data_IF_560903770454
#
_entry.id   IF_560903770454
#
_cell.length_a   1.000
_cell.length_b   1.000
_cell.length_c   1.000
_cell.angle_alpha   90.00
_cell.angle_beta   90.00
_cell.angle_gamma   90.00
#
_symmetry.space_group_name_H-M   'P 1'
#
loop_
_entity.id
_entity.type
_entity.pdbx_description
1 polymer ?
#
# COMPACT_ATOMS: atom_id res chain seq x y z
N UNK A 1 -32.17 15.61 9.42
CA UNK A 1 -31.53 16.34 8.68
C UNK A 1 -30.39 15.48 8.12
N UNK A 2 -29.80 15.44 7.13
CA UNK A 2 -28.31 14.97 6.90
C UNK A 2 -27.77 16.01 5.91
N UNK A 3 -26.49 16.22 6.51
CA UNK A 3 -25.49 16.85 6.21
C UNK A 3 -24.54 16.44 5.17
N UNK A 4 -24.84 16.75 3.83
CA UNK A 4 -23.63 16.35 2.66
C UNK A 4 -22.52 17.12 3.22
N UNK A 5 -21.21 16.16 2.62
CA UNK A 5 -19.97 16.80 3.19
C UNK A 5 -19.19 16.09 1.89
N UNK A 6 -18.87 16.85 1.04
CA UNK A 6 -18.07 16.41 0.10
C UNK A 6 -16.83 15.53 0.41
N UNK A 7 -16.71 14.36 -0.34
CA UNK A 7 -15.46 13.42 -0.22
C UNK A 7 -14.28 13.62 0.37
N UNK A 8 -13.76 14.91 -0.28
CA UNK A 8 -12.16 15.36 -0.16
C UNK A 8 -12.23 15.99 1.40
N UNK A 9 -13.36 16.75 1.82
CA UNK A 9 -13.86 17.59 3.18
C UNK A 9 -13.57 16.51 4.13
N UNK A 10 -14.40 15.06 3.88
CA UNK A 10 -14.14 14.46 4.64
C UNK A 10 -13.01 13.65 5.16
N UNK A 11 -12.43 13.64 3.78
CA UNK A 11 -10.70 13.13 4.06
C UNK A 11 -10.03 13.95 4.76
N UNK A 12 -10.20 15.27 4.29
CA UNK A 12 -9.36 16.40 5.29
C UNK A 12 -9.56 16.41 6.59
N UNK A 13 -10.89 15.85 6.75
CA UNK A 13 -11.11 16.31 8.39
C UNK A 13 -10.54 14.70 9.25
N UNK A 14 -10.79 13.90 8.31
CA UNK A 14 -10.54 12.58 8.99
C UNK A 14 -9.01 13.07 9.70
N UNK A 15 -8.24 12.90 8.76
CA UNK A 15 -6.21 13.11 8.36
C UNK A 15 -6.44 13.93 9.56
N UNK A 16 -6.81 15.04 9.61
CA UNK A 16 -6.87 16.07 11.18
C UNK A 16 -7.10 15.67 12.13
N UNK A 17 -8.18 14.65 12.11
CA UNK A 17 -8.34 13.82 13.68
C UNK A 17 -7.21 13.04 13.72
N UNK A 18 -6.79 12.22 13.16
CA UNK A 18 -5.83 11.35 13.48
C UNK A 18 -4.42 12.48 13.25
N UNK A 19 -4.54 13.34 13.04
CA UNK A 19 -2.95 14.22 13.26
C UNK A 19 -3.74 14.58 14.83
N UNK A 20 -4.82 15.22 14.98
CA UNK A 20 -5.18 15.64 17.11
C UNK A 20 -4.61 14.09 17.73
N UNK A 21 -5.00 13.35 17.97
CA UNK A 21 -4.96 12.01 18.14
C UNK A 21 -3.69 11.64 18.61
N UNK A 22 -2.43 11.85 17.59
CA UNK A 22 -1.30 11.38 17.62
C UNK A 22 -0.35 12.40 18.58
N UNK A 23 0.19 12.03 19.87
CA UNK A 23 0.62 12.99 20.64
C UNK A 23 1.95 13.88 19.99
N UNK A 24 2.60 15.01 20.67
CA UNK A 24 4.10 15.07 20.10
C UNK A 24 5.14 14.72 21.12
N UNK A 25 6.25 14.26 20.78
CA UNK A 25 6.96 14.13 19.60
C UNK A 25 6.73 13.44 18.84
N UNK A 26 5.90 13.09 17.42
CA UNK A 26 5.54 11.32 16.71
C UNK A 26 5.89 11.22 16.33
N UNK A 27 6.21 9.37 16.81
CA UNK A 27 7.00 8.48 15.97
C UNK A 27 7.62 8.86 14.72
N UNK A 28 7.06 9.29 13.77
CA UNK A 28 7.28 9.57 12.12
C UNK A 28 7.36 10.88 11.76
N UNK A 29 8.22 11.46 11.16
CA UNK A 29 8.09 13.04 10.56
C UNK A 29 8.00 13.22 8.59
N UNK A 30 7.51 14.24 8.27
CA UNK A 30 7.24 14.47 7.00
C UNK A 30 6.26 13.48 5.97
N UNK A 31 7.29 12.98 5.23
CA UNK A 31 6.82 11.86 4.23
C UNK A 31 6.69 10.12 4.71
N UNK A 32 7.22 10.14 5.89
CA UNK A 32 7.03 8.56 6.77
C UNK A 32 5.88 9.00 7.36
N UNK A 33 5.61 10.15 8.15
CA UNK A 33 3.98 10.46 8.64
C UNK A 33 2.96 10.60 7.61
N UNK A 34 3.16 10.48 6.26
CA UNK A 34 1.92 11.06 4.98
C UNK A 34 1.56 9.66 4.75
N UNK A 35 2.84 8.24 4.84
CA UNK A 35 2.67 6.84 4.52
C UNK A 35 1.36 6.49 6.17
N UNK A 36 2.30 6.80 7.07
CA UNK A 36 1.63 5.92 8.17
C UNK A 36 -0.07 6.27 8.45
N UNK A 37 0.11 8.18 8.61
CA UNK A 37 -0.90 8.36 8.63
C UNK A 37 -2.44 7.77 7.53
N UNK A 38 -1.69 7.27 6.44
CA UNK A 38 -2.36 6.86 5.49
C UNK A 38 -2.92 5.60 5.97
N UNK A 39 -2.19 4.99 6.47
CA UNK A 39 -2.51 3.59 6.89
C UNK A 39 -3.46 3.57 8.12
N UNK A 40 -3.22 4.23 9.37
CA UNK A 40 -4.43 4.43 10.27
C UNK A 40 -5.49 4.95 9.80
N UNK A 41 -5.26 5.90 8.35
CA UNK A 41 -7.06 6.06 7.81
C UNK A 41 -7.57 5.28 7.80
N UNK A 42 -7.09 4.00 7.02
CA UNK A 42 -7.67 2.80 6.07
C UNK A 42 -7.57 2.30 7.23
N UNK A 43 -7.47 1.63 8.06
CA UNK A 43 -7.36 0.86 9.56
C UNK A 43 -8.44 1.12 10.71
N UNK A 44 -8.46 2.61 10.78
CA UNK A 44 -8.75 2.94 11.75
C UNK A 44 -8.03 2.71 13.65
N UNK A 45 -6.87 2.35 12.76
CA UNK A 45 -5.76 1.64 13.92
C UNK A 45 -4.56 2.04 14.47
N UNK A 46 -4.37 2.87 15.47
CA UNK A 46 -2.95 3.63 15.97
C UNK A 46 -1.98 2.80 16.50
N UNK A 47 -2.19 1.30 16.41
CA UNK A 47 -1.23 0.31 17.01
C UNK A 47 -0.12 0.31 15.84
N UNK A 48 -0.72 1.27 14.90
CA UNK A 48 0.29 0.62 13.93
C UNK A 48 1.76 1.50 13.91
N UNK A 49 1.33 2.66 14.71
CA UNK A 49 2.75 3.33 15.16
C UNK A 49 3.61 3.10 15.88
N UNK A 50 3.43 1.66 16.92
CA UNK A 50 4.51 0.87 17.61
C UNK A 50 5.09 -0.41 16.45
N UNK A 51 4.27 -0.66 15.12
CA UNK A 51 4.53 -1.74 14.78
C UNK A 51 5.14 -1.72 12.93
N UNK A 52 5.05 -0.14 12.51
CA UNK A 52 5.75 -0.19 11.44
C UNK A 52 7.13 0.35 11.17
N UNK A 53 7.87 -0.30 10.57
CA UNK A 53 8.89 -0.01 10.28
C UNK A 53 9.34 0.37 8.93
N UNK A 54 10.08 1.57 8.88
CA UNK A 54 10.11 1.97 7.10
C UNK A 54 11.64 2.12 7.77
N UNK A 55 12.37 1.65 6.20
CA UNK A 55 13.86 1.71 6.14
C UNK A 55 13.95 3.19 5.96
N UNK A 56 15.34 3.77 6.07
CA UNK A 56 15.58 5.31 5.83
C UNK A 56 15.22 5.85 3.93
N UNK A 57 15.41 4.69 3.49
CA UNK A 57 15.79 4.64 1.87
C UNK A 57 14.24 4.76 1.28
N UNK A 58 13.40 3.75 1.89
CA UNK A 58 12.13 2.86 1.37
C UNK A 58 11.39 3.98 0.51
N UNK A 59 11.10 4.94 1.32
CA UNK A 59 10.08 6.07 0.75
C UNK A 59 10.94 6.82 -0.74
N UNK A 60 12.52 6.95 -0.96
CA UNK A 60 12.60 7.75 -1.89
C UNK A 60 13.22 6.24 -2.75
N UNK A 61 13.30 5.19 -2.49
CA UNK A 61 14.19 4.16 -3.36
C UNK A 61 12.06 3.99 -4.48
N UNK A 62 11.35 3.78 -3.42
CA UNK A 62 9.83 3.77 -3.93
C UNK A 62 9.44 4.68 -4.97
N UNK A 63 9.89 6.38 -4.52
CA UNK A 63 9.25 7.50 -5.47
C UNK A 63 10.12 7.31 -7.03
N UNK A 64 11.32 6.72 -6.81
CA UNK A 64 12.47 6.59 -7.62
C UNK A 64 12.26 5.55 -8.94
N UNK A 65 11.82 4.70 -8.11
CA UNK A 65 10.90 3.00 -8.54
C UNK A 65 9.89 3.69 -9.33
N UNK A 66 8.99 3.67 -8.76
CA UNK A 66 7.83 4.88 -9.52
C UNK A 66 8.44 5.85 -10.82
N UNK A 67 9.07 6.89 -10.41
CA UNK A 67 9.42 7.42 -11.67
C UNK A 67 10.29 6.81 -12.75
N UNK A 68 10.83 5.60 -12.80
CA UNK A 68 11.40 4.97 -13.83
C UNK A 68 10.89 4.14 -13.92
N UNK A 69 9.44 3.85 -13.93
CA UNK A 69 8.37 2.65 -14.84
C UNK A 69 8.48 1.63 -13.97
N UNK A 70 8.46 1.80 -12.84
CA UNK A 70 8.53 0.24 -12.03
C UNK A 70 7.48 -0.82 -12.56
N UNK A 71 7.50 -2.01 -12.15
CA UNK A 71 6.42 -3.00 -12.33
C UNK A 71 6.44 -3.42 -10.86
N UNK A 72 4.96 -3.30 -10.62
CA UNK A 72 4.73 -2.89 -9.37
C UNK A 72 3.62 -5.08 -8.93
N UNK A 73 4.46 -5.62 -8.46
CA UNK A 73 3.81 -6.92 -8.13
C UNK A 73 3.48 -7.03 -7.02
N UNK A 74 2.00 -7.57 -6.74
CA UNK A 74 1.14 -7.93 -5.53
C UNK A 74 0.98 -8.93 -4.95
N UNK A 75 0.90 -9.64 -4.27
CA UNK A 75 1.08 -11.02 -3.23
C UNK A 75 -0.55 -11.12 -3.39
N UNK A 76 -1.60 -10.20 -3.34
CA UNK A 76 -3.05 -10.22 -3.78
C UNK A 76 -3.89 -9.94 -4.47
N UNK A 77 -4.94 -10.53 -5.13
CA UNK A 77 -5.70 -9.51 -6.31
C UNK A 77 -6.86 -8.42 -5.47
N UNK A 78 -6.52 -8.18 -4.44
CA UNK A 78 -7.35 -6.66 -3.59
C UNK A 78 -6.08 -6.08 -3.64
N UNK A 79 -4.92 -6.45 -3.54
CA UNK A 79 -3.89 -4.95 -3.14
C UNK A 79 -3.93 -4.73 -4.32
N UNK A 80 -3.97 -5.72 -5.36
CA UNK A 80 -3.58 -5.23 -6.88
C UNK A 80 -4.87 -4.24 -7.44
N UNK A 81 -6.23 -4.10 -7.06
CA UNK A 81 -7.64 -4.00 -7.13
C UNK A 81 -7.45 -2.17 -6.43
N UNK A 82 -7.12 -2.28 -5.42
CA UNK A 82 -6.72 -1.03 -4.72
C UNK A 82 -6.21 -0.05 -5.61
N UNK A 83 -4.85 -0.29 -6.12
CA UNK A 83 -3.82 0.61 -6.73
C UNK A 83 -4.57 1.37 -8.34
N UNK A 84 -4.94 2.21 -8.57
CA UNK A 84 -5.68 2.87 -9.40
C UNK A 84 -4.90 3.23 -10.62
N UNK A 85 -5.19 2.32 -11.56
CA UNK A 85 -4.75 2.33 -13.02
C UNK A 85 -4.32 3.56 -13.49
N UNK A 86 -5.46 4.40 -13.35
CA UNK A 86 -5.17 5.78 -13.94
C UNK A 86 -3.66 6.31 -13.38
N UNK A 87 -3.29 6.37 -12.00
CA UNK A 87 -2.35 7.25 -11.45
C UNK A 87 -1.25 6.30 -12.05
N UNK A 88 -0.99 5.16 -12.60
CA UNK A 88 0.05 4.26 -13.04
C UNK A 88 0.97 5.03 -14.71
N UNK A 89 -0.58 5.13 -15.63
CA UNK A 89 -0.29 5.44 -16.73
C UNK A 89 0.38 6.37 -17.29
N UNK A 90 0.50 7.63 -16.58
CA UNK A 90 1.55 8.65 -16.39
C UNK A 90 3.11 8.30 -16.20
N UNK A 91 3.16 7.86 -15.30
CA UNK A 91 4.73 7.06 -14.59
C UNK A 91 5.19 5.81 -15.66
N UNK A 92 4.44 5.48 -16.14
CA UNK A 92 4.40 4.33 -17.23
C UNK A 92 4.66 2.92 -16.34
N UNK A 93 4.42 3.35 -15.17
CA UNK A 93 4.08 1.75 -14.44
C UNK A 93 3.34 0.77 -14.84
N UNK A 94 3.53 -0.43 -14.62
CA UNK A 94 2.35 -1.95 -14.60
C UNK A 94 2.30 -2.11 -13.01
N UNK A 95 1.15 -2.61 -12.89
CA UNK A 95 0.89 -3.25 -11.56
C UNK A 95 0.38 -4.96 -12.24
N UNK A 96 0.57 -6.13 -11.46
CA UNK A 96 0.16 -7.09 -12.06
C UNK A 96 0.33 -8.11 -10.47
N UNK A 97 -0.70 -8.90 -10.88
CA UNK A 97 -1.01 -10.34 -9.43
C UNK A 97 -0.96 -11.62 -10.20
N UNK A 98 0.01 -12.83 -10.22
CA UNK A 98 -0.38 -14.14 -10.68
C UNK A 98 -0.62 -15.32 -10.17
N UNK A 99 -1.49 -14.43 -8.66
CA UNK A 99 -1.52 -15.55 -7.61
C UNK A 99 -2.86 -16.38 -8.56
N UNK A 100 -3.76 -15.95 -9.58
CA UNK A 100 -4.69 -16.45 -9.91
C UNK A 100 -4.65 -17.77 -11.00
N UNK A 101 -3.22 -17.56 -11.69
CA UNK A 101 -2.64 -18.71 -12.83
C UNK A 101 -2.61 -20.26 -12.35
N UNK A 102 -3.02 -20.68 -13.32
CA UNK A 102 -3.45 -22.19 -13.37
C UNK A 102 -1.46 -22.97 -12.71
N UNK A 103 -0.73 -22.70 -13.15
CA UNK A 103 0.32 -22.49 -12.97
C UNK A 103 0.92 -22.95 -12.07
N UNK A 104 1.00 -21.50 -11.26
CA UNK A 104 0.80 -20.82 -9.99
C UNK A 104 0.06 -21.99 -9.36
N UNK A 105 -0.98 -22.26 -8.94
CA UNK A 105 -1.16 -23.37 -8.23
C UNK A 105 -0.44 -24.91 -8.43
N UNK A 106 -0.24 -25.31 -9.44
CA UNK A 106 0.11 -26.35 -9.78
C UNK A 106 1.93 -26.50 -9.17
N UNK A 107 2.47 -25.04 -9.51
CA UNK A 107 3.66 -25.41 -8.84
C UNK A 107 3.79 -25.35 -7.15
N UNK A 108 3.15 -24.33 -6.96
CA UNK A 108 2.76 -24.38 -5.03
C UNK A 108 2.28 -25.70 -4.74
N UNK A 109 1.31 -26.68 -5.41
CA UNK A 109 1.03 -28.04 -4.81
C UNK A 109 2.03 -28.65 -4.89
N UNK A 110 3.22 -29.30 -6.22
CA UNK A 110 4.37 -29.58 -6.53
C UNK A 110 5.59 -29.83 -5.75
N UNK A 111 5.51 -28.37 -4.98
CA UNK A 111 6.82 -27.97 -4.02
C UNK A 111 6.42 -27.73 -2.34
N UNK A 112 4.61 -28.52 -2.43
CA UNK A 112 4.28 -28.25 -1.23
C UNK A 112 4.32 -26.59 -0.65
N UNK A 113 4.12 -25.40 -1.02
CA UNK A 113 4.18 -24.40 -0.48
C UNK A 113 2.83 -23.60 -0.92
N UNK A 114 3.20 -22.22 -0.12
CA UNK A 114 1.52 -21.47 -0.40
C UNK A 114 1.52 -21.03 -2.34
N UNK A 115 0.41 -20.88 -2.66
CA UNK A 115 0.25 -19.70 -4.09
C UNK A 115 0.82 -18.97 -3.54
N UNK A 116 0.65 -17.87 -2.48
CA UNK A 116 1.48 -16.59 -2.52
C UNK A 116 3.19 -17.11 -2.55
N UNK A 117 3.96 -17.82 -2.13
CA UNK A 117 5.08 -18.51 -2.47
C UNK A 117 5.28 -18.44 -3.86
N UNK A 118 4.82 -19.47 -4.09
CA UNK A 118 5.12 -19.43 -5.83
C UNK A 118 4.63 -18.67 -6.54
N UNK A 119 3.74 -17.62 -6.33
CA UNK A 119 3.35 -16.89 -7.16
C UNK A 119 4.53 -15.70 -7.20
N UNK A 120 5.22 -15.05 -5.74
CA UNK A 120 6.39 -14.62 -6.00
C UNK A 120 7.66 -14.84 -6.03
N UNK A 121 8.00 -16.26 -6.19
CA UNK A 121 8.92 -17.04 -7.04
C UNK A 121 9.03 -17.12 -8.72
N UNK A 122 7.69 -17.25 -8.62
CA UNK A 122 8.03 -17.21 -10.21
C UNK A 122 8.35 -15.88 -11.27
N UNK A 123 7.93 -14.91 -10.31
CA UNK A 123 7.83 -13.09 -11.39
C UNK A 123 8.95 -12.09 -10.66
N UNK A 124 9.57 -12.70 -9.62
CA UNK A 124 10.93 -11.99 -8.94
C UNK A 124 12.69 -12.36 -9.89
#
# INVERSE_FOLDING_TARGET
MYTHIPPKEIESRSLAIIDSEVPEPRPFRDQEWAVVRRMIHTTADFSLLESVRLHPLAIQAGIDALRKGADIVTDTQMALAGIPVRRLQPLKCSARCVMGEAEIATQAQSQGVTRAWAAVDAIM
#
